data_IF_009105815794
#
_entry.id   IF_009105815794
#
_cell.length_a   1.000
_cell.length_b   1.000
_cell.length_c   1.000
_cell.angle_alpha   90.00
_cell.angle_beta   90.00
_cell.angle_gamma   90.00
#
_symmetry.space_group_name_H-M   'P 1'
#
loop_
_entity.id
_entity.type
_entity.pdbx_description
1 polymer ?
#
# COMPACT_ATOMS: atom_id res chain seq x y z
N UNK A 1 9.36 -8.73 13.00
CA UNK A 1 8.93 -9.56 12.03
C UNK A 1 8.93 -10.97 12.76
N UNK A 2 8.35 -11.59 12.73
CA UNK A 2 8.21 -13.18 13.11
C UNK A 2 8.09 -13.93 12.06
N UNK A 3 8.27 -14.89 11.39
CA UNK A 3 8.49 -15.64 10.20
C UNK A 3 7.00 -15.59 9.73
N UNK A 4 5.92 -15.38 10.47
CA UNK A 4 4.72 -15.96 9.98
C UNK A 4 4.60 -14.30 9.25
N UNK A 5 4.76 -12.96 10.30
CA UNK A 5 4.20 -11.91 9.56
C UNK A 5 5.62 -11.56 8.40
N UNK A 6 6.70 -12.09 7.99
CA UNK A 6 7.60 -11.86 7.36
C UNK A 6 7.36 -12.50 6.17
N UNK A 7 6.29 -13.84 6.22
CA UNK A 7 5.83 -14.31 4.81
C UNK A 7 4.11 -14.03 4.39
N UNK A 8 3.77 -13.52 5.41
CA UNK A 8 2.48 -12.81 4.87
C UNK A 8 2.35 -11.35 4.24
N UNK A 9 3.61 -10.72 4.96
CA UNK A 9 4.47 -9.29 4.02
C UNK A 9 4.61 -9.68 2.67
N UNK A 10 5.46 -10.87 2.31
CA UNK A 10 6.07 -11.09 0.97
C UNK A 10 4.87 -11.44 -0.07
N UNK A 11 3.77 -12.16 0.84
CA UNK A 11 2.38 -12.37 -0.07
C UNK A 11 1.64 -11.40 -0.49
N UNK A 12 1.38 -10.87 0.88
CA UNK A 12 0.61 -9.37 0.04
C UNK A 12 1.22 -8.24 -0.80
N UNK A 13 2.42 -8.01 -0.24
CA UNK A 13 3.76 -7.20 -1.36
C UNK A 13 3.26 -7.73 -2.81
N UNK A 14 3.68 -9.21 -3.33
CA UNK A 14 3.34 -9.45 -4.70
C UNK A 14 1.92 -9.03 -4.65
N UNK A 15 0.84 -9.49 -4.01
CA UNK A 15 -0.07 -9.49 -4.65
C UNK A 15 -0.75 -7.35 -5.05
N UNK A 16 -0.25 -6.96 -3.78
CA UNK A 16 -0.58 -5.35 -4.05
C UNK A 16 0.82 -5.18 -5.33
N UNK A 17 1.66 -5.34 -5.48
CA UNK A 17 2.32 -5.27 -6.72
C UNK A 17 1.88 -5.38 -7.90
N UNK A 18 1.47 -6.66 -8.18
CA UNK A 18 0.72 -7.56 -9.57
C UNK A 18 -0.51 -6.39 -9.96
N UNK A 19 -1.86 -6.15 -8.81
CA UNK A 19 -2.06 -5.48 -8.85
C UNK A 19 -2.19 -3.68 -9.62
N UNK A 20 -1.02 -3.06 -8.56
CA UNK A 20 -0.65 -1.84 -9.16
C UNK A 20 -0.22 -1.51 -10.22
N UNK A 21 0.36 -2.98 -10.86
CA UNK A 21 1.32 -3.14 -11.63
C UNK A 21 -0.04 -2.80 -12.86
N UNK A 22 -1.02 -3.79 -12.63
CA UNK A 22 -1.76 -3.93 -14.00
C UNK A 22 -2.80 -2.27 -13.90
N UNK A 23 -2.98 -1.95 -12.88
CA UNK A 23 -3.62 -0.69 -13.26
C UNK A 23 -2.76 0.23 -13.81
N UNK A 24 -1.40 0.22 -13.49
CA UNK A 24 -0.42 1.50 -14.12
C UNK A 24 -0.81 1.07 -15.28
N UNK A 25 -0.79 -0.23 -15.46
CA UNK A 25 -0.56 -0.50 -17.78
C UNK A 25 -2.31 -0.07 -17.99
N UNK A 26 -2.86 0.03 -17.56
CA UNK A 26 -4.25 0.39 -18.14
C UNK A 26 -4.41 1.93 -18.03
N UNK A 27 -3.51 2.44 -17.24
CA UNK A 27 -3.51 4.24 -17.40
C UNK A 27 -2.70 4.57 -18.41
N UNK A 28 -1.25 3.85 -18.72
CA UNK A 28 -0.37 4.20 -19.74
C UNK A 28 0.64 3.50 -19.18
N UNK A 29 0.49 2.13 -20.56
CA UNK A 29 1.50 0.62 -21.14
C UNK A 29 2.80 1.82 -21.61
N UNK A 30 2.84 3.25 -22.17
CA UNK A 30 4.30 3.49 -22.63
C UNK A 30 4.80 3.60 -21.24
N UNK A 31 4.46 4.33 -20.33
CA UNK A 31 5.60 4.17 -19.01
C UNK A 31 6.12 2.94 -18.38
N UNK A 32 5.36 2.06 -18.77
CA UNK A 32 6.13 0.47 -18.35
C UNK A 32 7.12 -0.08 -19.24
N UNK A 33 7.74 0.56 -20.06
CA UNK A 33 9.23 0.51 -21.10
C UNK A 33 10.10 0.43 -20.34
N UNK A 34 10.37 1.25 -19.30
CA UNK A 34 11.62 1.43 -18.16
C UNK A 34 11.65 1.55 -16.98
N UNK A 35 12.33 1.12 -16.37
CA UNK A 35 12.14 0.67 -14.81
C UNK A 35 11.84 2.30 -13.74
N UNK A 36 12.23 3.17 -14.48
CA UNK A 36 11.66 4.55 -14.08
C UNK A 36 10.10 4.88 -14.19
N UNK A 37 9.82 4.34 -15.38
CA UNK A 37 8.87 4.39 -15.71
C UNK A 37 7.91 3.60 -14.68
N UNK A 38 7.94 2.64 -14.87
CA UNK A 38 7.75 1.10 -14.00
C UNK A 38 7.41 1.85 -12.67
N UNK A 39 8.77 2.44 -12.10
CA UNK A 39 8.36 2.53 -10.77
C UNK A 39 7.81 3.65 -10.29
N UNK A 40 7.35 4.98 -11.30
CA UNK A 40 7.10 5.84 -10.76
C UNK A 40 5.28 5.52 -11.38
N UNK A 41 5.05 4.97 -12.14
CA UNK A 41 3.48 4.72 -12.40
C UNK A 41 2.94 3.85 -11.31
N UNK A 42 3.96 2.45 -10.43
CA UNK A 42 3.69 1.99 -9.26
C UNK A 42 3.53 2.25 -8.68
N UNK A 43 3.96 3.72 -8.27
CA UNK A 43 4.13 4.50 -6.77
C UNK A 43 2.96 4.92 -7.31
N UNK A 44 2.85 6.36 -8.60
CA UNK A 44 1.27 6.76 -8.57
C UNK A 44 0.25 5.87 -7.81
N UNK A 45 0.38 4.73 -8.36
CA UNK A 45 -1.43 3.78 -8.14
C UNK A 45 -1.20 3.58 -6.09
N UNK A 46 0.29 2.81 -5.96
CA UNK A 46 0.20 2.72 -4.48
C UNK A 46 0.24 4.16 -3.75
N UNK A 47 0.01 5.50 -4.36
CA UNK A 47 -0.77 6.74 -3.32
C UNK A 47 -1.75 6.86 -3.25
N UNK A 48 -2.46 6.31 -4.83
CA UNK A 48 -3.94 6.47 -5.28
C UNK A 48 -5.35 5.32 -3.87
N UNK A 49 -4.62 4.37 -3.89
CA UNK A 49 -5.03 3.36 -3.80
C UNK A 49 -4.73 2.55 -2.21
N UNK A 50 -3.37 2.95 -2.13
CA UNK A 50 -3.13 1.66 -0.69
C UNK A 50 -2.84 2.99 0.36
N UNK A 51 -1.87 3.94 -0.02
CA UNK A 51 -1.46 4.83 0.90
C UNK A 51 -2.78 5.24 2.42
N UNK A 52 -3.93 5.83 1.34
CA UNK A 52 -5.05 6.18 1.87
C UNK A 52 -5.68 5.07 3.20
N UNK A 53 -5.66 3.56 2.68
CA UNK A 53 -6.18 2.72 3.62
C UNK A 53 -5.35 2.66 4.80
N UNK A 54 -3.98 3.02 4.65
CA UNK A 54 -2.86 2.84 5.61
C UNK A 54 -3.20 3.92 6.46
N UNK A 55 -3.01 5.08 6.09
CA UNK A 55 -3.49 6.59 6.53
C UNK A 55 -4.51 5.99 7.52
N UNK A 56 -6.02 5.43 7.07
CA UNK A 56 -7.37 5.15 7.97
C UNK A 56 -6.56 4.19 9.02
N UNK A 57 -6.27 3.48 8.68
CA UNK A 57 -5.67 2.37 9.95
C UNK A 57 -4.74 2.76 10.54
N UNK A 58 -3.77 4.09 10.69
CA UNK A 58 -2.99 4.83 11.24
C UNK A 58 -4.04 5.65 12.13
N UNK A 59 -4.86 6.17 12.02
CA UNK A 59 -5.91 7.33 12.36
C UNK A 59 -6.77 6.43 13.65
N UNK A 60 -6.95 5.00 12.96
CA UNK A 60 -7.78 4.67 14.31
C UNK A 60 -6.62 4.29 15.33
N UNK A 61 -5.91 4.02 15.27
CA UNK A 61 -4.80 3.50 16.23
C UNK A 61 -4.71 4.26 17.28
N UNK A 62 -4.59 6.30 16.49
CA UNK A 62 -4.57 7.02 17.51
C UNK A 62 -5.81 7.77 18.16
N UNK A 63 -6.98 7.61 17.24
CA UNK A 63 -8.36 7.47 18.31
C UNK A 63 -8.51 6.30 19.16
N UNK A 64 -7.89 5.11 19.36
CA UNK A 64 -8.25 4.12 20.08
C UNK A 64 -7.33 4.74 21.52
N UNK A 65 -6.25 5.08 21.09
CA UNK A 65 -5.17 5.51 22.04
C UNK A 65 -6.07 6.88 23.18
N UNK A 66 -6.30 7.53 22.00
CA UNK A 66 -7.13 8.23 23.04
C UNK A 66 -8.59 8.27 23.98
N UNK A 67 -9.08 7.34 23.43
CA UNK A 67 -10.38 6.63 24.33
C UNK A 67 -9.71 6.18 25.41
N UNK A 68 -8.85 5.28 25.63
CA UNK A 68 -8.12 4.09 26.07
C UNK A 68 -7.33 4.89 27.63
N UNK A 69 -6.75 6.08 27.27
CA UNK A 69 -6.45 7.18 28.06
C UNK A 69 -7.43 8.32 28.53
N UNK A 70 -8.73 8.35 27.79
CA UNK A 70 -9.82 9.17 28.87
C UNK A 70 -10.66 8.00 29.46
N UNK A 71 -10.08 6.86 29.91
CA UNK A 71 -10.63 6.02 31.02
C UNK A 71 -12.15 5.81 30.52
N UNK A 72 -13.13 5.48 29.12
CA UNK A 72 -14.25 5.21 28.62
C UNK A 72 -14.11 4.22 27.87
#
# INVERSE_FOLDING_TARGET
>A
MTPEDQQKLEEYSQGIAAILYRNAEAKNAERLKTLEGIELAVREQMLENVSPKIGVFLSRQVVAQKQEKRGI
#
